data_IF_816096988084
#
_entry.id   IF_816096988084
#
_cell.length_a   1.000
_cell.length_b   1.000
_cell.length_c   1.000
_cell.angle_alpha   90.00
_cell.angle_beta   90.00
_cell.angle_gamma   90.00
#
_symmetry.space_group_name_H-M   'P 1'
#
loop_
_entity.id
_entity.type
_entity.pdbx_description
1 polymer ?
#
# COMPACT_ATOMS: atom_id res chain seq x y z
N UNK A 1 -8.09 34.45 -4.00
CA UNK A 1 -7.70 33.48 -3.99
C UNK A 1 -8.46 32.22 -3.38
N UNK A 2 -8.58 31.45 -4.48
CA UNK A 2 -9.49 30.22 -4.00
C UNK A 2 -8.44 29.49 -3.73
N UNK A 3 -8.58 28.97 -1.93
CA UNK A 3 -8.08 27.86 -1.32
C UNK A 3 -8.94 26.47 -1.81
N UNK A 4 -8.09 25.51 -2.43
CA UNK A 4 -8.85 24.21 -2.61
C UNK A 4 -8.71 23.47 -2.05
N UNK A 5 -9.79 23.95 -1.15
CA UNK A 5 -9.70 22.62 0.23
C UNK A 5 -10.37 21.51 -0.07
N UNK A 6 -9.38 20.26 -0.46
CA UNK A 6 -9.25 19.32 -1.02
C UNK A 6 -10.05 18.29 0.28
N UNK A 7 -11.32 17.72 -0.06
CA UNK A 7 -12.41 17.66 1.25
C UNK A 7 -11.32 16.36 1.67
N UNK A 8 -10.93 16.42 2.72
CA UNK A 8 -9.91 15.22 3.79
C UNK A 8 -10.95 14.71 4.08
N UNK A 9 -10.79 13.13 4.26
CA UNK A 9 -12.13 12.64 4.86
C UNK A 9 -11.73 12.21 6.26
N UNK A 10 -12.39 12.43 7.25
CA UNK A 10 -11.21 11.98 8.73
C UNK A 10 -11.43 10.48 8.57
N UNK A 11 -12.19 9.55 8.21
CA UNK A 11 -12.23 7.72 8.33
C UNK A 11 -10.63 8.10 7.24
N UNK A 12 -10.59 8.33 6.23
CA UNK A 12 -9.32 7.94 5.45
C UNK A 12 -8.01 8.59 6.26
N UNK A 13 -8.26 9.92 6.88
CA UNK A 13 -7.05 10.09 8.01
C UNK A 13 -6.64 9.08 9.25
N UNK A 14 -7.54 8.81 9.66
CA UNK A 14 -7.70 7.77 10.98
C UNK A 14 -6.98 6.19 9.98
N UNK A 15 -7.61 5.76 9.05
CA UNK A 15 -7.47 4.52 8.43
C UNK A 15 -5.54 4.93 8.12
N UNK A 16 -4.95 5.54 7.54
CA UNK A 16 -3.84 6.18 7.12
C UNK A 16 -3.08 5.77 8.54
N UNK A 17 -3.15 7.11 9.71
CA UNK A 17 -2.43 6.45 10.65
C UNK A 17 -2.62 5.13 11.19
N UNK A 18 -3.45 4.73 11.56
CA UNK A 18 -3.46 3.15 11.40
C UNK A 18 -2.60 2.58 10.90
N UNK A 19 -2.47 2.40 9.77
CA UNK A 19 -1.56 2.20 8.76
C UNK A 19 -0.35 2.23 8.91
N UNK A 20 0.51 3.24 8.96
CA UNK A 20 1.79 4.15 9.36
C UNK A 20 2.20 3.65 10.45
N UNK A 21 1.48 3.44 11.99
CA UNK A 21 1.52 2.71 13.04
C UNK A 21 2.16 1.57 12.73
N UNK A 22 1.26 1.12 12.00
CA UNK A 22 1.07 -0.87 11.75
C UNK A 22 2.60 -1.23 10.90
N UNK A 23 2.93 -0.28 9.88
CA UNK A 23 4.00 -0.66 9.13
C UNK A 23 5.34 0.04 9.87
N UNK A 24 5.39 0.87 11.00
CA UNK A 24 6.75 0.88 11.81
C UNK A 24 6.78 -0.14 12.90
N UNK A 25 5.44 -0.76 13.11
CA UNK A 25 5.83 -1.79 13.66
C UNK A 25 6.61 -3.32 13.40
N UNK A 26 6.63 -3.02 12.13
CA UNK A 26 7.33 -4.06 11.29
C UNK A 26 9.25 -4.13 11.56
N UNK A 27 9.31 -2.99 11.86
CA UNK A 27 10.81 -3.09 12.30
C UNK A 27 11.09 -3.57 13.43
N UNK A 28 11.85 -4.93 13.57
CA UNK A 28 12.42 -5.57 14.77
C UNK A 28 11.46 -6.80 15.45
N UNK A 29 10.46 -6.66 14.67
CA UNK A 29 8.94 -7.93 14.89
C UNK A 29 9.48 -8.85 14.69
N UNK A 30 8.87 -10.04 15.03
CA UNK A 30 9.13 -11.60 14.71
C UNK A 30 8.46 -12.08 13.37
N UNK A 31 8.27 -13.23 13.66
CA UNK A 31 7.60 -13.17 12.34
C UNK A 31 6.01 -13.97 12.01
N UNK A 32 5.56 -13.83 13.71
CA UNK A 32 4.48 -13.90 13.85
C UNK A 32 3.51 -12.87 14.04
N UNK A 33 3.95 -11.82 14.59
CA UNK A 33 4.01 -10.56 14.79
C UNK A 33 3.72 -9.85 13.03
N UNK A 34 4.94 -9.91 12.06
CA UNK A 34 4.91 -9.42 10.87
C UNK A 34 3.68 -9.77 10.21
N UNK A 35 3.27 -11.26 10.32
CA UNK A 35 2.73 -12.49 9.48
C UNK A 35 0.68 -11.90 10.14
N UNK A 36 0.66 -11.31 11.41
CA UNK A 36 -0.54 -10.76 11.79
C UNK A 36 -0.56 -9.30 11.27
N UNK A 37 0.31 -8.45 11.53
CA UNK A 37 0.21 -6.72 10.71
C UNK A 37 -0.32 -7.08 9.56
N UNK A 38 0.26 -8.13 8.46
CA UNK A 38 0.37 -8.25 7.01
C UNK A 38 -1.34 -8.69 6.56
N UNK A 39 -1.85 -9.52 7.74
CA UNK A 39 -3.03 -10.09 7.77
C UNK A 39 -4.17 -9.12 7.96
N UNK A 40 -3.93 -8.17 9.34
CA UNK A 40 -4.35 -6.90 9.51
C UNK A 40 -4.71 -5.86 8.37
N UNK A 41 -3.37 -5.74 7.27
CA UNK A 41 -3.73 -4.99 6.06
C UNK A 41 -4.51 -5.71 5.43
N UNK A 42 -4.51 -6.98 4.85
CA UNK A 42 -5.04 -7.51 3.72
C UNK A 42 -6.23 -7.21 4.48
N UNK A 43 -7.14 -7.41 5.59
CA UNK A 43 -8.35 -7.53 5.79
C UNK A 43 -9.07 -6.28 5.71
N UNK A 44 -8.14 -5.30 5.49
CA UNK A 44 -8.93 -3.68 5.71
C UNK A 44 -8.95 -3.69 3.78
N UNK A 45 -8.74 -4.29 3.37
CA UNK A 45 -8.99 -4.64 1.68
C UNK A 45 -8.76 -3.10 0.77
N UNK A 46 -9.54 -2.66 -0.06
CA UNK A 46 -9.99 -1.93 -0.52
C UNK A 46 -9.41 -0.46 0.00
N UNK A 47 -9.91 -0.42 1.41
CA UNK A 47 -9.88 1.37 1.97
C UNK A 47 -7.70 1.16 2.16
N UNK A 48 -7.37 0.09 2.11
CA UNK A 48 -5.59 0.61 2.10
C UNK A 48 -5.28 1.25 1.26
N UNK A 49 -5.41 0.82 -0.04
CA UNK A 49 -4.83 0.58 -1.67
C UNK A 49 -4.09 1.97 -1.43
N UNK A 50 -4.85 2.85 -1.52
CA UNK A 50 -4.15 4.59 -2.28
C UNK A 50 -3.11 4.54 -1.17
N UNK A 51 -3.52 4.24 0.57
CA UNK A 51 -2.04 4.38 1.35
C UNK A 51 -1.24 3.70 0.76
N UNK A 52 -1.11 2.61 0.62
CA UNK A 52 0.22 1.73 0.57
C UNK A 52 0.59 1.64 -0.77
N UNK A 53 -0.22 2.44 -1.77
CA UNK A 53 0.24 2.66 -2.94
C UNK A 53 1.40 3.64 -3.03
N UNK A 54 0.88 4.41 -2.57
CA UNK A 54 1.75 5.95 -1.74
C UNK A 54 3.38 5.49 -1.43
N UNK A 55 3.00 4.61 -0.13
CA UNK A 55 4.21 3.99 0.66
C UNK A 55 4.73 3.35 -0.01
N UNK A 56 4.69 2.48 -1.00
CA UNK A 56 5.57 1.71 -1.68
C UNK A 56 6.93 2.64 -2.32
N UNK A 57 6.94 3.62 -2.67
CA UNK A 57 7.98 4.62 -2.70
C UNK A 57 8.78 5.29 -2.25
N UNK A 58 8.76 5.11 -0.37
CA UNK A 58 9.22 5.64 0.45
C UNK A 58 10.10 4.81 1.61
N UNK A 59 9.27 3.36 1.01
CA UNK A 59 9.34 2.47 1.96
C UNK A 59 10.56 1.72 1.58
N UNK A 60 10.84 0.85 2.72
CA UNK A 60 12.52 -0.07 2.77
C UNK A 60 12.36 -1.27 3.10
N UNK A 61 12.97 -2.24 3.12
CA UNK A 61 13.52 -3.89 3.50
C UNK A 61 11.96 -4.42 3.78
N UNK A 62 12.20 -4.99 4.90
CA UNK A 62 10.71 -5.32 5.60
C UNK A 62 9.18 -4.72 4.93
N UNK A 63 9.34 -3.29 5.53
CA UNK A 63 7.87 -2.52 5.49
C UNK A 63 7.53 -2.59 3.87
N UNK A 64 8.54 -2.40 2.91
CA UNK A 64 7.91 -2.67 1.68
C UNK A 64 7.99 -3.82 0.96
N UNK A 65 8.14 -4.71 1.56
CA UNK A 65 8.17 -6.09 1.50
C UNK A 65 6.31 -6.04 1.56
N UNK A 66 6.08 -6.21 3.16
CA UNK A 66 4.87 -6.70 3.46
C UNK A 66 3.58 -5.77 2.60
N UNK A 67 4.42 -4.16 2.13
CA UNK A 67 3.54 -3.77 1.70
C UNK A 67 2.85 -4.47 -0.05
N UNK A 68 4.16 -4.65 -0.59
CA UNK A 68 3.76 -5.18 -1.80
C UNK A 68 3.22 -6.66 -1.47
N UNK A 69 3.01 -7.54 -0.92
CA UNK A 69 2.62 -8.73 -0.39
C UNK A 69 1.22 -8.41 -0.44
N UNK A 70 0.99 -7.38 0.90
CA UNK A 70 -0.23 -6.97 0.82
C UNK A 70 -1.14 -6.50 -0.34
N UNK A 71 -0.67 -5.70 -0.85
CA UNK A 71 -1.59 -5.37 -2.15
C UNK A 71 -1.56 -6.14 -3.46
N UNK A 72 -0.69 -7.57 -3.26
CA UNK A 72 -0.92 -8.64 -4.53
C UNK A 72 -2.04 -9.53 -3.84
N UNK A 73 -1.95 -9.71 -1.92
CA UNK A 73 -2.75 -10.32 -1.73
C UNK A 73 -4.35 -9.47 -1.71
N UNK A 74 -3.99 -8.10 -1.63
CA UNK A 74 -5.99 -7.40 -1.99
C UNK A 74 -6.39 -8.10 -3.22
N UNK A 75 -5.42 -7.79 -3.81
CA UNK A 75 -5.69 -8.38 -5.65
C UNK A 75 -6.24 -7.22 -6.25
N UNK A 76 -7.27 -7.64 -7.18
CA UNK A 76 -7.38 -6.49 -8.14
C UNK A 76 -8.26 -5.29 -7.44
N UNK A 77 -8.39 -4.29 -6.43
CA UNK A 77 -8.86 -3.11 -5.92
C UNK A 77 -7.02 -2.33 -5.75
N UNK A 78 -5.71 -2.86 -6.01
CA UNK A 78 -5.07 -2.76 -6.52
C UNK A 78 -3.96 -1.99 -7.75
N UNK A 79 -4.84 -2.90 -9.11
CA UNK A 79 -4.77 -2.58 -10.13
C UNK A 79 -4.58 -1.04 -10.65
N UNK A 80 -5.28 -0.40 -10.67
CA UNK A 80 -6.13 0.56 -11.30
C UNK A 80 -5.14 2.23 -10.33
N UNK A 81 -4.91 1.81 -8.79
CA UNK A 81 -4.21 2.48 -7.86
C UNK A 81 -2.64 2.88 -8.37
N UNK A 82 -2.27 0.96 -8.71
CA UNK A 82 -0.83 0.94 -9.35
C UNK A 82 -0.56 1.47 -10.46
N UNK A 83 -1.39 1.34 -11.35
CA UNK A 83 -1.59 2.09 -12.76
C UNK A 83 -1.45 3.55 -12.56
N UNK A 84 -1.87 3.97 -11.85
CA UNK A 84 -2.06 5.36 -11.74
C UNK A 84 -0.83 5.82 -11.49
N UNK A 85 -0.26 5.43 -10.44
CA UNK A 85 1.02 5.86 -9.49
C UNK A 85 2.58 5.58 -10.92
N UNK A 86 2.09 4.84 -11.36
CA UNK A 86 3.32 4.64 -12.10
C UNK A 86 3.45 5.56 -13.17
N UNK A 87 2.29 5.98 -13.80
CA UNK A 87 2.12 7.50 -14.42
C UNK A 87 2.97 8.62 -14.02
N UNK A 88 3.08 8.72 -12.66
CA UNK A 88 2.94 10.02 -11.53
C UNK A 88 4.28 9.52 -10.94
N UNK A 89 5.13 8.47 -11.36
CA UNK A 89 6.80 8.54 -10.44
C UNK A 89 7.23 7.78 -11.26
N UNK A 90 8.50 8.44 -11.45
CA UNK A 90 9.91 7.93 -12.41
C UNK A 90 10.42 6.73 -11.60
N UNK A 91 10.51 5.27 -12.19
CA UNK A 91 10.87 5.16 -11.80
C UNK A 91 9.69 3.72 -10.74
N UNK A 92 8.94 4.11 -10.90
CA UNK A 92 7.92 3.26 -10.10
C UNK A 92 7.04 1.61 -10.94
N UNK A 93 7.54 2.16 -12.58
CA UNK A 93 6.64 1.47 -13.32
C UNK A 93 6.44 0.19 -13.54
N UNK A 94 8.08 -0.15 -13.00
CA UNK A 94 8.52 -1.54 -12.98
C UNK A 94 8.01 -2.86 -11.94
N UNK A 95 7.57 -1.27 -10.92
CA UNK A 95 7.40 -2.32 -9.36
C UNK A 95 5.49 -2.18 -9.60
N UNK A 96 4.89 -1.44 -10.35
CA UNK A 96 4.05 -1.48 -10.57
C UNK A 96 3.49 -2.71 -11.66
N UNK A 97 4.34 -2.78 -12.50
CA UNK A 97 4.31 -3.97 -13.79
C UNK A 97 4.20 -5.26 -13.40
N UNK A 98 5.24 -5.78 -12.30
CA UNK A 98 5.36 -6.21 -11.49
C UNK A 98 3.97 -7.06 -10.33
N UNK A 99 3.82 -6.12 -9.60
CA UNK A 99 3.00 -6.52 -8.76
C UNK A 99 1.05 -6.35 -9.59
N UNK A 100 1.08 -6.02 -10.60
CA UNK A 100 -0.19 -6.39 -11.83
C UNK A 100 0.20 -7.75 -12.48
N UNK A 101 1.78 -7.81 -12.74
CA UNK A 101 1.86 -9.56 -12.74
C UNK A 101 1.46 -10.65 -12.20
N UNK A 102 1.87 -10.10 -10.68
CA UNK A 102 1.56 -11.04 -9.41
C UNK A 102 -0.19 -10.92 -9.11
N UNK A 103 -0.69 -10.09 -9.21
CA UNK A 103 -2.40 -9.94 -9.33
C UNK A 103 -3.11 -10.99 -10.41
N UNK A 104 -2.43 -10.46 -11.11
CA UNK A 104 -3.40 -11.44 -12.66
C UNK A 104 -3.03 -12.48 -12.52
N UNK A 105 -1.77 -13.29 -12.32
CA UNK A 105 -1.33 -14.51 -12.42
C UNK A 105 -0.90 -14.68 -13.73
N UNK A 106 -0.03 -14.02 -14.58
CA UNK A 106 0.38 -13.15 -15.83
C UNK A 106 2.11 -13.23 -16.00
N UNK A 107 2.43 -14.77 -15.88
CA UNK A 107 4.19 -15.14 -16.33
C UNK A 107 4.54 -15.12 -17.43
#
# INVERSE_FOLDING_TARGET
MQAVLTKINPKSVKTDLNLEVLLKSLEGADNNTKNDIENNIVKMGAKAVDFLVQSLCSLKGVARGTVAMSLIRIGEPAVAPLKKQATQTEGFGWIADYLISEIQGNY
#
